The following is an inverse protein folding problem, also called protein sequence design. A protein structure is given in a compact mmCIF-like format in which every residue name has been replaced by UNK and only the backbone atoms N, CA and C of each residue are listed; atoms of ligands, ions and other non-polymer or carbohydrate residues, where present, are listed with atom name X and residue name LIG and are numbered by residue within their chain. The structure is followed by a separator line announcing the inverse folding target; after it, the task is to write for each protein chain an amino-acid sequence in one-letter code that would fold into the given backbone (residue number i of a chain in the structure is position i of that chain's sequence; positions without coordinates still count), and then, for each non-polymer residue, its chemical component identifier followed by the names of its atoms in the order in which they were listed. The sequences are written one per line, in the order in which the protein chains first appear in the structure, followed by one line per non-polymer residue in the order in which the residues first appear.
data_IF_833933746997
#
_entry.id   IF_833933746997
#
_cell.length_a   1.000
_cell.length_b   1.000
_cell.length_c   1.000
_cell.angle_alpha   90.00
_cell.angle_beta   90.00
_cell.angle_gamma   90.00
#
_symmetry.space_group_name_H-M   'P 1'
#
loop_
_entity.id
_entity.type
_entity.pdbx_description
1 polymer ?
#
# COMPACT_ATOMS: atom_id res chain seq x y z
N UNK A 1 45.11 -39.65 -35.05
CA UNK A 1 44.79 -38.88 -36.20
C UNK A 1 44.05 -37.60 -36.37
N UNK A 2 44.29 -36.40 -37.36
CA UNK A 2 43.81 -35.64 -37.98
C UNK A 2 42.32 -35.19 -37.09
N UNK A 3 41.41 -34.17 -37.24
CA UNK A 3 41.71 -32.64 -36.96
C UNK A 3 41.07 -32.21 -38.48
N UNK A 4 40.49 -30.74 -38.10
CA UNK A 4 40.63 -29.96 -37.30
C UNK A 4 39.29 -29.16 -36.84
N UNK A 5 39.30 -28.46 -36.01
CA UNK A 5 39.70 -27.08 -35.61
C UNK A 5 38.71 -26.19 -36.74
N UNK A 6 37.91 -24.84 -36.48
CA UNK A 6 37.30 -23.60 -37.38
C UNK A 6 36.78 -23.02 -36.38
N UNK A 7 37.63 -21.59 -35.60
CA UNK A 7 37.17 -20.43 -34.89
C UNK A 7 37.56 -19.32 -36.08
N UNK A 8 36.58 -18.55 -35.90
CA UNK A 8 36.84 -17.04 -35.92
C UNK A 8 36.26 -16.33 -35.08
N UNK A 9 36.50 -14.71 -34.60
CA UNK A 9 35.98 -13.92 -34.06
C UNK A 9 35.98 -12.93 -34.24
N UNK A 10 35.75 -11.66 -33.98
CA UNK A 10 35.31 -10.68 -33.63
C UNK A 10 35.02 -9.62 -35.61
N UNK A 11 35.07 -8.12 -35.98
CA UNK A 11 34.94 -7.22 -35.14
C UNK A 11 33.09 -6.08 -35.47
N UNK A 12 33.35 -5.46 -34.51
CA UNK A 12 31.90 -4.42 -34.55
C UNK A 12 32.50 -3.86 -35.56
N UNK A 13 32.16 -2.70 -36.19
CA UNK A 13 32.55 -1.52 -36.84
C UNK A 13 31.19 -0.34 -37.36
N UNK A 14 31.76 0.91 -36.29
CA UNK A 14 30.40 1.91 -36.60
C UNK A 14 31.07 3.56 -37.32
N UNK A 15 31.23 3.65 -38.01
CA UNK A 15 31.48 5.27 -38.22
C UNK A 15 32.70 5.84 -38.23
N UNK A 16 33.73 6.90 -39.26
CA UNK A 16 33.40 8.45 -38.85
C UNK A 16 32.62 8.79 -40.04
N UNK A 17 33.34 10.40 -40.05
CA UNK A 17 32.17 11.60 -40.20
C UNK A 17 32.23 12.72 -41.39
N UNK A 18 31.46 13.59 -40.61
CA UNK A 18 31.69 15.02 -41.27
C UNK A 18 31.28 15.37 -42.71
N UNK A 19 29.88 16.05 -42.98
CA UNK A 19 30.02 17.42 -43.29
C UNK A 19 29.15 18.53 -43.01
N UNK A 20 28.79 19.46 -42.45
CA UNK A 20 27.39 20.33 -42.13
C UNK A 20 26.86 20.86 -43.27
N UNK A 21 25.35 21.29 -43.05
CA UNK A 21 24.79 21.94 -44.33
C UNK A 21 23.56 22.64 -43.38
N UNK A 22 23.43 24.06 -42.78
CA UNK A 22 22.42 24.76 -42.15
C UNK A 22 21.75 25.66 -44.00
N UNK A 23 20.82 25.27 -43.94
CA UNK A 23 20.08 27.11 -44.53
C UNK A 23 18.42 26.89 -43.89
N UNK A 24 17.75 27.88 -43.43
CA UNK A 24 18.02 29.34 -44.29
C UNK A 24 16.82 30.09 -43.28
N UNK A 25 17.28 31.20 -42.19
CA UNK A 25 16.17 32.07 -41.82
C UNK A 25 15.94 32.82 -42.69
N UNK A 26 14.72 33.29 -43.20
CA UNK A 26 14.33 34.20 -44.27
C UNK A 26 14.44 35.27 -43.57
N UNK A 27 15.30 36.44 -43.89
CA UNK A 27 15.15 37.72 -43.59
C UNK A 27 13.26 38.53 -43.88
N UNK A 28 12.85 38.96 -43.22
CA UNK A 28 11.54 39.79 -43.10
C UNK A 28 12.01 41.21 -42.39
N UNK A 29 11.46 41.88 -43.91
CA UNK A 29 12.16 43.66 -43.68
C UNK A 29 11.02 44.06 -44.03
N UNK A 30 10.18 45.24 -43.06
CA UNK A 30 9.02 45.99 -43.32
C UNK A 30 7.85 46.25 -42.42
N UNK A 31 7.92 47.10 -42.22
CA UNK A 31 6.32 47.86 -41.82
C UNK A 31 6.38 48.13 -40.67
N UNK A 32 6.68 49.05 -39.97
CA UNK A 32 6.57 50.08 -38.58
C UNK A 32 5.67 51.13 -38.95
N UNK A 33 4.19 51.25 -38.73
CA UNK A 33 3.30 52.49 -39.03
C UNK A 33 2.11 52.11 -37.62
N UNK A 34 2.01 52.95 -36.53
CA UNK A 34 0.80 53.40 -35.64
C UNK A 34 0.13 52.53 -35.10
N UNK A 35 0.77 52.38 -33.86
CA UNK A 35 -0.01 51.57 -33.12
C UNK A 35 -0.09 52.80 -31.14
N UNK A 36 -0.23 54.09 -31.41
CA UNK A 36 0.26 54.80 -30.25
C UNK A 36 -1.33 55.04 -29.59
N UNK A 37 -1.61 54.04 -29.03
CA UNK A 37 -2.81 53.90 -27.88
C UNK A 37 -2.88 53.16 -26.67
N UNK A 38 -2.55 52.04 -27.18
CA UNK A 38 -2.41 50.63 -26.17
C UNK A 38 -1.23 50.99 -24.89
N UNK A 39 0.12 51.65 -25.77
CA UNK A 39 1.19 51.72 -25.23
C UNK A 39 1.22 52.41 -23.83
N UNK A 40 0.48 53.47 -23.70
CA UNK A 40 0.26 54.75 -22.74
C UNK A 40 -0.27 54.12 -21.03
N UNK A 41 -1.64 53.03 -21.74
CA UNK A 41 -2.37 52.50 -20.66
C UNK A 41 -0.99 51.57 -19.73
N UNK A 42 -1.03 50.71 -20.97
CA UNK A 42 -0.23 49.22 -20.71
C UNK A 42 0.96 50.06 -19.45
N UNK A 43 1.81 51.05 -19.93
CA UNK A 43 2.87 51.33 -19.62
C UNK A 43 2.66 51.96 -17.97
N UNK A 44 1.76 52.86 -18.25
CA UNK A 44 1.13 53.78 -16.50
C UNK A 44 0.53 52.26 -15.70
N UNK A 45 -0.44 51.00 -16.51
CA UNK A 45 -0.67 50.32 -15.21
C UNK A 45 0.87 48.91 -15.13
N UNK A 46 1.75 48.96 -15.70
CA UNK A 46 2.81 48.52 -15.15
C UNK A 46 3.61 49.16 -14.35
N UNK A 47 3.82 50.79 -14.60
CA UNK A 47 4.28 51.77 -13.57
C UNK A 47 3.53 51.53 -12.42
N UNK A 48 2.65 51.90 -12.17
CA UNK A 48 1.74 51.46 -11.12
C UNK A 48 1.78 50.12 -10.50
N UNK A 49 1.64 48.88 -11.04
CA UNK A 49 2.01 47.62 -10.40
C UNK A 49 3.38 47.60 -10.12
N UNK A 50 4.60 48.10 -10.62
CA UNK A 50 5.90 48.37 -9.84
C UNK A 50 5.53 48.88 -8.35
N UNK A 51 5.15 50.08 -8.74
CA UNK A 51 5.21 51.46 -7.65
C UNK A 51 4.47 50.57 -6.36
N UNK A 52 3.54 50.06 -6.70
CA UNK A 52 2.71 49.57 -5.91
C UNK A 52 3.28 48.09 -5.56
N UNK A 53 4.30 47.67 -5.88
CA UNK A 53 5.25 46.72 -5.30
C UNK A 53 6.55 47.04 -4.32
N UNK A 54 7.14 48.14 -5.04
CA UNK A 54 8.02 49.07 -4.32
C UNK A 54 7.38 49.16 -2.63
N UNK A 55 6.01 49.78 -2.79
CA UNK A 55 5.32 50.56 -1.45
C UNK A 55 4.90 49.48 -0.31
N UNK A 56 5.13 48.03 -0.65
CA UNK A 56 4.06 46.91 0.22
C UNK A 56 5.20 47.07 1.40
N UNK A 57 4.85 46.91 2.19
CA UNK A 57 5.43 46.90 3.68
C UNK A 57 6.07 45.33 4.03
N UNK A 58 7.37 45.36 3.88
CA UNK A 58 8.08 44.04 4.50
C UNK A 58 7.10 43.51 5.33
N UNK A 59 6.86 42.34 5.37
CA UNK A 59 5.83 41.80 6.66
C UNK A 59 6.60 41.91 7.89
N UNK A 60 6.19 42.54 8.90
CA UNK A 60 7.47 42.77 10.17
C UNK A 60 7.46 41.61 10.58
N UNK A 61 8.63 40.79 10.91
CA UNK A 61 8.86 39.68 11.93
C UNK A 61 8.31 39.66 13.23
N UNK A 62 6.98 38.88 12.83
CA UNK A 62 6.48 38.57 14.33
C UNK A 62 7.08 37.69 15.19
N UNK A 63 7.55 38.24 16.32
CA UNK A 63 8.39 37.40 17.44
C UNK A 63 7.64 36.47 17.58
N UNK A 64 8.67 35.24 17.01
CA UNK A 64 7.84 33.89 17.39
C UNK A 64 7.84 33.86 18.62
N UNK A 65 6.91 33.81 19.27
CA UNK A 65 6.65 33.29 20.65
C UNK A 65 7.48 32.08 21.17
N UNK A 66 7.75 31.57 21.71
CA UNK A 66 9.31 30.64 22.23
C UNK A 66 7.77 29.62 21.91
N UNK A 67 8.50 28.57 20.99
CA UNK A 67 7.52 27.13 20.84
C UNK A 67 7.63 26.44 22.28
N UNK A 68 6.71 26.67 23.16
CA UNK A 68 6.91 25.79 24.37
C UNK A 68 7.07 24.42 23.81
N UNK A 69 8.08 23.75 24.17
CA UNK A 69 8.20 22.40 23.54
C UNK A 69 7.02 21.31 24.67
N UNK A 70 6.16 21.17 23.65
CA UNK A 70 4.95 19.90 25.20
C UNK A 70 5.61 19.17 25.59
N UNK A 71 5.64 19.14 26.95
CA UNK A 71 5.90 18.86 27.82
C UNK A 71 4.74 17.07 28.04
N UNK A 72 3.88 17.56 27.09
CA UNK A 72 3.34 16.23 27.11
C UNK A 72 3.69 14.90 26.39
N UNK A 73 4.50 15.57 25.40
CA UNK A 73 5.56 14.50 24.35
C UNK A 73 6.46 14.12 25.10
N UNK A 74 7.15 14.56 26.29
CA UNK A 74 8.90 14.55 26.78
C UNK A 74 9.10 12.97 26.89
N UNK A 75 8.42 12.24 27.03
CA UNK A 75 8.52 10.48 27.21
C UNK A 75 7.09 9.77 26.11
N UNK A 76 6.83 10.35 24.92
CA UNK A 76 6.23 9.94 23.84
C UNK A 76 4.78 9.38 24.33
N UNK A 77 3.76 9.38 23.60
CA UNK A 77 1.90 9.31 23.62
C UNK A 77 2.25 7.45 24.06
N UNK A 78 1.45 6.81 24.63
CA UNK A 78 0.93 5.54 24.23
C UNK A 78 0.74 5.03 23.13
N UNK A 79 1.26 3.75 22.66
CA UNK A 79 1.10 2.99 21.37
C UNK A 79 0.72 2.38 21.10
N UNK A 80 -0.74 2.31 20.53
CA UNK A 80 -1.62 1.17 20.24
C UNK A 80 -1.46 0.11 19.70
N UNK A 81 -0.57 0.04 18.46
CA UNK A 81 -0.04 -0.76 17.69
C UNK A 81 -0.68 -0.91 16.61
N UNK A 82 -1.61 0.08 16.11
CA UNK A 82 -2.90 -0.06 15.53
C UNK A 82 -2.55 0.54 13.60
N UNK A 83 -1.27 0.41 13.71
CA UNK A 83 -0.66 1.32 12.20
C UNK A 83 -1.06 0.11 11.24
N UNK A 84 -1.14 0.08 9.63
CA UNK A 84 -1.66 -0.75 9.11
C UNK A 84 -0.18 -0.95 8.17
N UNK A 85 -0.33 -2.51 8.26
CA UNK A 85 1.21 -3.61 8.50
C UNK A 85 0.72 -3.95 6.94
N UNK A 86 2.12 -3.91 6.16
CA UNK A 86 1.64 -4.64 4.46
C UNK A 86 2.84 -5.88 4.10
N UNK A 87 2.13 -6.81 3.83
CA UNK A 87 2.71 -7.92 3.04
C UNK A 87 2.60 -7.62 1.71
N UNK A 88 3.28 -8.90 1.00
CA UNK A 88 3.19 -9.04 -0.62
C UNK A 88 1.95 -8.76 -1.36
N UNK A 89 0.60 -9.43 -0.76
CA UNK A 89 -0.46 -9.14 -1.50
C UNK A 89 -1.76 -8.76 -0.31
N UNK A 90 -1.56 -8.39 0.64
CA UNK A 90 -2.48 -8.69 2.10
C UNK A 90 -1.95 -7.36 2.24
N UNK A 91 -2.65 -6.46 3.43
CA UNK A 91 -2.33 -5.50 4.82
C UNK A 91 -3.55 -5.81 5.82
N UNK A 92 -2.63 -5.44 6.98
CA UNK A 92 -3.54 -5.88 8.33
C UNK A 92 -3.32 -4.23 9.28
N UNK A 93 -4.43 -4.32 10.11
CA UNK A 93 -3.98 -3.78 11.08
C UNK A 93 -4.64 -4.54 12.29
N UNK A 94 -3.42 -4.54 13.44
CA UNK A 94 -3.48 -5.61 14.38
C UNK A 94 -4.09 -5.13 15.97
N UNK A 95 -4.79 -6.08 16.46
CA UNK A 95 -5.45 -5.47 18.04
C UNK A 95 -4.27 -6.57 18.80
N UNK A 96 -3.43 -5.65 19.33
CA UNK A 96 -2.44 -6.20 20.52
C UNK A 96 -3.07 -6.94 21.38
N UNK A 97 -4.34 -6.29 22.23
CA UNK A 97 -4.91 -6.80 23.40
C UNK A 97 -5.97 -8.11 23.12
N UNK A 98 -6.65 -8.74 21.18
CA UNK A 98 -7.01 -9.45 21.10
C UNK A 98 -6.22 -10.62 20.50
N UNK A 99 -4.96 -10.20 19.91
CA UNK A 99 -4.02 -10.90 19.73
C UNK A 99 -4.43 -11.62 18.41
N UNK A 100 -5.25 -10.39 17.42
CA UNK A 100 -6.18 -11.19 16.16
C UNK A 100 -5.81 -9.73 15.05
N UNK A 101 -5.99 -9.52 13.90
CA UNK A 101 -6.19 -8.84 13.16
C UNK A 101 -7.49 -7.96 13.27
N UNK A 102 -7.62 -6.54 13.70
CA UNK A 102 -8.57 -6.11 13.52
C UNK A 102 -10.00 -5.88 12.10
N UNK A 103 -8.27 -5.66 10.79
CA UNK A 103 -9.34 -6.07 9.43
C UNK A 103 -8.06 -6.41 9.06
N UNK A 104 -8.61 -7.22 7.75
CA UNK A 104 -6.99 -7.68 6.75
C UNK A 104 -7.75 -6.83 5.36
N UNK A 105 -6.91 -6.22 4.66
CA UNK A 105 -7.58 -6.33 3.40
C UNK A 105 -6.27 -6.87 2.07
N UNK A 106 -7.19 -7.17 0.91
CA UNK A 106 -6.03 -7.90 0.22
C UNK A 106 -6.84 -6.94 -1.24
N UNK A 107 -6.28 -7.50 -2.50
CA UNK A 107 -6.40 -7.44 -3.52
C UNK A 107 -6.39 -9.08 -4.65
N UNK A 108 -7.75 -9.49 -4.73
CA UNK A 108 -7.40 -10.42 -5.35
C UNK A 108 -7.80 -10.15 -7.23
N UNK A 109 -6.91 -10.83 -8.02
CA UNK A 109 -7.26 -10.76 -9.64
C UNK A 109 -6.88 -12.09 -10.30
N UNK A 110 -7.14 -12.38 -11.77
CA UNK A 110 -7.17 -13.46 -12.17
C UNK A 110 -5.80 -14.45 -12.04
N UNK A 111 -4.97 -13.41 -12.34
CA UNK A 111 -3.32 -13.91 -12.79
C UNK A 111 -2.88 -14.20 -11.01
N UNK A 112 -3.51 -13.61 -9.57
CA UNK A 112 -3.24 -13.93 -8.59
C UNK A 112 -3.50 -15.37 -7.88
N UNK A 113 -4.93 -15.83 -8.26
CA UNK A 113 -5.25 -17.16 -7.82
C UNK A 113 -4.72 -18.44 -8.57
N UNK A 114 -3.63 -18.14 -9.84
CA UNK A 114 -3.08 -19.19 -10.62
C UNK A 114 -1.92 -19.24 -9.93
N UNK A 115 -1.30 -20.33 -10.07
CA UNK A 115 0.44 -20.72 -9.48
C UNK A 115 0.71 -21.91 -8.99
N UNK A 116 2.08 -22.26 -8.70
CA UNK A 116 2.47 -23.43 -8.16
C UNK A 116 2.42 -23.21 -6.73
N UNK A 117 2.42 -22.37 -6.51
CA UNK A 117 2.65 -22.02 -4.55
C UNK A 117 1.65 -22.99 -3.54
N UNK A 118 1.79 -23.69 -3.17
CA UNK A 118 1.24 -24.68 -2.18
C UNK A 118 1.22 -24.71 -0.62
N UNK A 119 0.15 -24.25 -0.44
CA UNK A 119 -0.25 -24.59 1.28
C UNK A 119 0.22 -25.50 2.17
N UNK A 120 0.20 -26.79 1.76
CA UNK A 120 1.32 -27.76 2.38
C UNK A 120 2.46 -27.40 3.06
N UNK A 121 3.39 -26.46 2.38
CA UNK A 121 4.54 -25.70 2.59
C UNK A 121 4.58 -24.69 3.63
N UNK A 122 3.00 -23.92 3.63
CA UNK A 122 3.20 -23.35 4.27
C UNK A 122 3.29 -23.36 5.89
N UNK A 123 3.50 -23.21 7.05
CA UNK A 123 3.34 -23.52 8.49
C UNK A 123 3.21 -22.06 8.89
N UNK A 124 1.73 -22.16 9.76
CA UNK A 124 1.28 -21.07 10.81
C UNK A 124 2.61 -20.96 11.91
N UNK A 125 2.77 -19.70 11.94
CA UNK A 125 3.70 -19.34 13.07
C UNK A 125 3.78 -17.39 13.23
N UNK A 126 4.31 -17.23 14.91
CA UNK A 126 4.37 -15.82 15.29
C UNK A 126 4.63 -15.02 14.02
N UNK A 127 4.16 -13.51 13.81
CA UNK A 127 4.35 -12.72 13.08
C UNK A 127 5.92 -11.89 13.21
N UNK A 128 6.81 -12.38 12.85
CA UNK A 128 7.97 -11.57 13.38
C UNK A 128 7.76 -9.96 12.99
N UNK A 129 7.60 -9.03 12.72
CA UNK A 129 6.99 -8.02 12.96
C UNK A 129 6.36 -7.24 14.31
N UNK A 130 5.52 -8.56 14.74
CA UNK A 130 4.62 -8.21 15.92
C UNK A 130 5.05 -8.54 17.11
N UNK A 131 5.63 -7.78 17.89
CA UNK A 131 6.56 -7.80 19.22
C UNK A 131 5.64 -9.27 20.13
N UNK A 132 6.40 -10.07 20.56
CA UNK A 132 5.98 -11.54 21.35
C UNK A 132 5.28 -11.61 22.50
N UNK A 133 5.08 -10.01 23.26
CA UNK A 133 4.18 -9.86 24.14
C UNK A 133 2.90 -9.95 23.78
N UNK A 134 2.46 -9.20 22.57
CA UNK A 134 1.31 -9.47 21.53
C UNK A 134 0.99 -10.26 20.76
N UNK A 135 1.82 -11.15 20.16
CA UNK A 135 1.63 -12.06 19.33
C UNK A 135 0.95 -13.18 20.11
N UNK A 136 -0.15 -13.63 19.20
CA UNK A 136 -0.39 -15.34 19.25
C UNK A 136 0.62 -16.13 18.99
N UNK A 137 0.51 -17.07 19.68
CA UNK A 137 1.59 -18.21 19.64
C UNK A 137 0.73 -19.78 19.28
N UNK A 138 1.42 -20.79 18.58
CA UNK A 138 0.17 -21.55 17.83
C UNK A 138 -0.07 -22.67 19.02
N UNK A 139 0.61 -22.67 20.47
CA UNK A 139 0.06 -23.30 21.75
C UNK A 139 -0.82 -23.02 21.94
N UNK A 140 -1.64 -21.18 21.42
CA UNK A 140 -2.88 -20.54 22.00
C UNK A 140 -4.02 -21.33 21.43
N UNK A 141 -3.76 -22.23 19.86
CA UNK A 141 -4.71 -22.88 19.20
C UNK A 141 -5.04 -23.96 19.16
N UNK A 142 -3.56 -24.96 19.38
CA UNK A 142 -3.73 -26.58 19.39
C UNK A 142 -4.51 -27.00 20.39
N UNK A 143 -5.75 -27.75 20.22
CA UNK A 143 -6.61 -28.13 21.14
C UNK A 143 -7.87 -27.13 22.24
N UNK A 144 -7.25 -26.06 21.74
CA UNK A 144 -8.38 -25.08 22.20
C UNK A 144 -10.09 -25.51 21.90
N UNK A 145 -9.92 -26.27 20.66
CA UNK A 145 -11.21 -26.66 20.01
C UNK A 145 -11.44 -25.70 18.74
N UNK A 146 -10.64 -24.55 19.02
CA UNK A 146 -10.56 -23.22 17.53
C UNK A 146 -9.72 -23.56 16.49
N UNK A 147 -10.13 -23.55 14.97
CA UNK A 147 -9.15 -23.64 14.19
C UNK A 147 -8.48 -22.23 13.87
N UNK A 148 -7.33 -22.48 13.18
CA UNK A 148 -6.65 -21.20 12.97
C UNK A 148 -7.25 -20.98 11.35
N UNK A 149 -8.11 -19.62 11.76
CA UNK A 149 -9.25 -19.02 10.25
C UNK A 149 -8.30 -18.33 9.73
N UNK A 150 -8.52 -17.92 8.63
CA UNK A 150 -7.64 -16.81 7.43
C UNK A 150 -8.40 -15.93 7.29
N UNK A 151 -7.95 -14.61 7.62
CA UNK A 151 -8.73 -13.13 6.99
C UNK A 151 -8.58 -13.13 5.71
N UNK A 152 -6.84 -13.08 5.19
CA UNK A 152 -7.24 -13.23 4.09
C UNK A 152 -6.60 -15.09 3.50
N UNK A 153 -6.92 -15.04 3.04
CA UNK A 153 -6.95 -16.67 2.22
C UNK A 153 -5.69 -17.46 1.60
N UNK A 154 -4.92 -17.88 1.55
CA UNK A 154 -3.75 -18.56 1.41
C UNK A 154 -4.08 -19.14 -0.53
N UNK A 155 -5.58 -19.20 -0.64
CA UNK A 155 -6.19 -19.70 -2.15
C UNK A 155 -5.84 -18.41 -2.90
N UNK A 156 -6.01 -16.99 -2.39
CA UNK A 156 -6.01 -16.15 -3.48
C UNK A 156 -4.38 -15.94 -3.22
N UNK A 157 -3.33 -16.83 -3.14
CA UNK A 157 -1.72 -15.85 -3.16
C UNK A 157 -1.23 -16.49 -3.87
N UNK A 158 -2.04 -18.06 -4.96
CA UNK A 158 -0.93 -18.80 -5.93
C UNK A 158 0.11 -18.54 -6.43
N UNK A 159 0.10 -17.58 -6.87
CA UNK A 159 1.47 -16.27 -7.75
C UNK A 159 2.13 -16.19 -6.98
N UNK A 160 2.48 -16.80 -5.61
CA UNK A 160 3.80 -15.89 -4.56
C UNK A 160 4.16 -17.10 -3.56
N UNK A 161 5.04 -18.25 -3.66
CA UNK A 161 4.89 -18.60 -2.49
C UNK A 161 5.34 -18.13 -0.97
N UNK A 162 6.13 -16.47 -1.22
CA UNK A 162 6.02 -15.52 -0.57
C UNK A 162 4.97 -15.31 0.13
N UNK A 163 3.83 -14.38 -0.91
CA UNK A 163 2.95 -14.02 -0.30
C UNK A 163 1.57 -14.89 0.30
N UNK A 164 1.60 -16.25 -0.04
CA UNK A 164 1.00 -17.64 0.56
C UNK A 164 1.79 -17.64 1.81
N UNK A 165 2.92 -17.89 2.18
CA UNK A 165 3.58 -17.79 3.31
C UNK A 165 2.93 -16.65 4.45
N UNK A 166 2.67 -15.60 3.93
CA UNK A 166 2.69 -14.23 4.64
C UNK A 166 1.19 -14.61 4.96
N UNK A 167 0.27 -14.93 4.58
CA UNK A 167 -1.03 -15.38 5.02
C UNK A 167 -1.02 -16.71 6.52
N UNK A 168 -0.11 -17.22 6.58
CA UNK A 168 -0.01 -17.93 7.64
C UNK A 168 0.80 -17.50 8.98
N UNK A 169 1.43 -16.12 9.15
CA UNK A 169 1.65 -15.25 10.23
C UNK A 169 -0.18 -15.43 11.03
N UNK A 170 0.36 -15.26 12.29
CA UNK A 170 -1.03 -15.66 12.87
C UNK A 170 -1.09 -14.32 13.38
N UNK A 171 -1.18 -13.15 12.67
CA UNK A 171 -1.60 -11.74 12.32
C UNK A 171 -2.96 -12.18 11.65
N UNK A 172 -2.40 -12.51 10.64
CA UNK A 172 -3.67 -12.84 9.85
C UNK A 172 -4.91 -13.55 10.38
N UNK A 173 -4.83 -14.09 11.41
CA UNK A 173 -5.56 -15.45 11.99
C UNK A 173 -6.57 -15.06 13.30
N UNK A 174 -7.44 -15.45 13.07
CA UNK A 174 -8.64 -15.67 14.32
C UNK A 174 -9.19 -16.91 14.49
N UNK A 175 -9.39 -17.02 16.23
CA UNK A 175 -9.88 -18.19 16.44
C UNK A 175 -11.26 -18.81 15.69
N UNK A 176 -11.44 -19.87 14.72
CA UNK A 176 -12.28 -19.85 13.97
C UNK A 176 -13.33 -21.09 14.10
N UNK A 177 -14.61 -21.25 14.26
CA UNK A 177 -15.02 -22.97 14.40
C UNK A 177 -14.22 -23.65 12.71
N UNK A 178 -14.23 -24.97 13.59
CA UNK A 178 -14.09 -26.11 12.03
C UNK A 178 -14.82 -26.29 11.09
N UNK A 179 -16.14 -25.97 11.32
CA UNK A 179 -17.36 -26.21 10.23
C UNK A 179 -17.32 -25.06 9.66
N UNK A 180 -17.87 -23.83 10.04
CA UNK A 180 -17.24 -22.38 10.00
C UNK A 180 -16.21 -22.42 8.36
N UNK A 181 -14.96 -22.67 8.95
CA UNK A 181 -13.73 -22.39 7.84
C UNK A 181 -13.67 -23.62 7.45
N UNK A 182 -14.21 -24.44 6.80
CA UNK A 182 -13.80 -25.90 5.62
C UNK A 182 -15.45 -25.49 5.12
N UNK A 183 -15.99 -24.82 5.72
CA UNK A 183 -17.75 -25.08 4.85
C UNK A 183 -17.90 -23.64 4.71
N UNK A 184 -19.08 -22.91 5.08
CA UNK A 184 -19.29 -21.65 4.76
C UNK A 184 -18.66 -20.88 4.39
N UNK A 185 -17.07 -20.53 5.12
CA UNK A 185 -16.21 -19.44 5.14
C UNK A 185 -15.38 -19.47 4.43
N UNK A 186 -15.34 -21.24 3.66
CA UNK A 186 -14.20 -20.97 2.42
C UNK A 186 -15.26 -20.90 0.98
N UNK A 187 -16.66 -21.52 1.25
CA UNK A 187 -17.41 -20.88 0.37
C UNK A 187 -17.38 -19.67 -0.05
N UNK A 188 -17.47 -18.73 0.94
CA UNK A 188 -17.44 -16.89 0.09
C UNK A 188 -16.01 -16.63 0.22
N UNK A 189 -14.79 -17.05 0.31
CA UNK A 189 -13.85 -17.19 -0.64
C UNK A 189 -13.39 -17.59 -1.33
N UNK A 190 -14.31 -18.90 -1.85
CA UNK A 190 -14.71 -19.46 -3.56
C UNK A 190 -15.18 -18.49 -4.52
N UNK A 191 -16.10 -18.00 -3.73
CA UNK A 191 -17.02 -17.01 -4.43
C UNK A 191 -16.29 -15.34 -4.46
N UNK A 192 -15.36 -15.26 -3.77
CA UNK A 192 -14.24 -13.61 -4.10
C UNK A 192 -13.30 -14.54 -5.07
N UNK A 193 -12.70 -15.68 -5.18
CA UNK A 193 -12.04 -15.84 -6.55
C UNK A 193 -13.00 -16.05 -7.39
N UNK A 194 -13.95 -16.47 -7.49
CA UNK A 194 -15.27 -16.29 -8.67
C UNK A 194 -15.64 -14.94 -9.23
N UNK A 195 -15.43 -14.38 -8.76
CA UNK A 195 -15.81 -12.48 -9.14
C UNK A 195 -14.37 -12.11 -10.14
N UNK A 196 -13.52 -12.53 -10.03
CA UNK A 196 -12.34 -12.18 -10.38
C UNK A 196 -12.53 -13.10 -12.06
N UNK A 197 -13.70 -13.59 -12.49
CA UNK A 197 -13.71 -14.36 -13.83
C UNK A 197 -14.74 -13.05 -14.67
N UNK A 198 -15.16 -11.91 -13.73
CA UNK A 198 -16.21 -11.10 -14.18
C UNK A 198 -15.75 -9.45 -14.09
N UNK A 199 -14.83 -8.77 -13.21
CA UNK A 199 -13.92 -8.43 -12.43
C UNK A 199 -12.61 -8.25 -12.63
N UNK A 200 -11.80 -7.27 -13.11
CA UNK A 200 -10.68 -7.27 -12.98
C UNK A 200 -9.72 -7.07 -12.02
N UNK A 201 -10.27 -6.62 -11.19
CA UNK A 201 -9.51 -6.39 -9.61
C UNK A 201 -10.77 -6.46 -8.74
N UNK A 202 -10.50 -7.36 -7.46
CA UNK A 202 -11.39 -7.10 -6.42
C UNK A 202 -10.81 -6.91 -5.06
N UNK A 203 -11.27 -5.85 -4.40
CA UNK A 203 -10.64 -5.58 -3.16
C UNK A 203 -11.73 -6.60 -1.97
N UNK A 204 -10.69 -6.98 -1.39
CA UNK A 204 -11.82 -7.86 -0.06
C UNK A 204 -11.11 -7.21 1.25
N UNK A 205 -12.24 -6.84 2.59
CA UNK A 205 -11.89 -6.67 3.51
C UNK A 205 -12.20 -7.77 4.52
N UNK A 206 -11.64 -8.35 5.50
CA UNK A 206 -11.81 -9.44 6.18
C UNK A 206 -11.55 -9.10 7.51
N UNK A 207 -12.45 -9.29 8.75
CA UNK A 207 -12.05 -9.35 10.08
C UNK A 207 -12.84 -9.62 10.97
N UNK A 208 -12.68 -10.19 12.16
CA UNK A 208 -13.61 -10.36 13.59
C UNK A 208 -14.57 -9.53 13.91
N UNK A 209 -15.47 -10.14 14.55
CA UNK A 209 -16.75 -9.42 15.31
C UNK A 209 -17.48 -9.91 16.92
N UNK A 210 -16.90 -9.16 18.10
CA UNK A 210 -17.70 -9.54 19.01
C UNK A 210 -19.04 -8.95 19.35
N UNK A 211 -19.99 -9.09 18.83
CA UNK A 211 -20.93 -8.37 19.09
C UNK A 211 -21.50 -8.93 20.42
N UNK A 212 -22.81 -7.88 20.82
CA UNK A 212 -23.83 -7.53 22.06
C UNK A 212 -24.61 -8.32 21.61
N UNK A 213 -25.57 -9.68 22.96
CA UNK A 213 -26.33 -10.53 22.62
C UNK A 213 -27.26 -9.64 24.15
N UNK A 214 -28.28 -9.81 23.71
CA UNK A 214 -29.51 -9.51 25.21
C UNK A 214 -30.25 -10.15 25.56
N UNK A 215 -29.72 -10.08 26.92
CA UNK A 215 -30.18 -11.04 27.67
C UNK A 215 -31.93 -11.58 28.22
N UNK A 216 -31.82 -11.88 28.78
CA UNK A 216 -33.34 -12.18 29.43
C UNK A 216 -34.07 -11.08 30.65
N UNK A 217 -33.34 -10.15 30.91
CA UNK A 217 -33.27 -9.01 31.56
C UNK A 217 -32.76 -7.70 30.49
N UNK A 218 -33.23 -7.83 29.34
CA UNK A 218 -33.47 -6.90 29.02
C UNK A 218 -31.92 -5.88 28.49
N UNK A 219 -30.84 -6.59 28.91
CA UNK A 219 -29.17 -6.10 29.11
C UNK A 219 -28.13 -6.26 27.74
N UNK A 220 -27.99 -5.81 27.39
CA UNK A 220 -27.37 -5.75 25.93
C UNK A 220 -25.84 -6.12 26.93
N UNK A 221 -25.21 -7.19 26.36
CA UNK A 221 -23.75 -7.77 26.69
C UNK A 221 -22.57 -8.46 26.05
N UNK A 222 -21.52 -7.78 25.66
CA UNK A 222 -20.92 -9.15 24.57
C UNK A 222 -19.75 -10.07 25.50
N UNK A 223 -19.84 -10.99 25.08
CA UNK A 223 -19.29 -12.44 25.69
C UNK A 223 -18.93 -13.18 24.54
N UNK A 224 -17.17 -13.23 24.96
CA UNK A 224 -16.41 -14.12 23.74
C UNK A 224 -15.21 -14.82 24.84
N UNK A 225 -14.83 -15.79 24.12
CA UNK A 225 -13.79 -16.79 24.76
C UNK A 225 -12.52 -16.09 24.44
N UNK A 226 -11.40 -15.97 25.49
CA UNK A 226 -9.99 -16.43 25.01
C UNK A 226 -9.10 -17.30 25.29
#
# INVERSE_FOLDING_TARGET
RRGRQGTLRRRRGPLPPIMAAFPRRRRFLGGFVCGAAAGAAASCWAAWRLLRSQSRPEPVPQPQEPVEESLLEQYGFPEAGTETRCYTNHALSYDQAKRVPRWVIEHISKQKTLGNADRRHCKFRPDPNIPLMFSAVNEDYIGSGWSRGHMAPAGDNKFSTRAMAETFYLSNIVPQNYENNAGFWNRMEMYCRELTERFEDVWVVSGPLTLPETGGDGKKRVSYQV
#
